data_IF_103901668320
#
_entry.id   IF_103901668320
#
_cell.length_a   1.000
_cell.length_b   1.000
_cell.length_c   1.000
_cell.angle_alpha   90.00
_cell.angle_beta   90.00
_cell.angle_gamma   90.00
#
_symmetry.space_group_name_H-M   'P 1'
#
loop_
_entity.id
_entity.type
_entity.pdbx_description
1 polymer ?
#
# COMPACT_ATOMS: atom_id res chain seq x y z
N UNK A 1 12.60 -7.97 16.51
CA UNK A 1 12.53 -9.25 16.50
C UNK A 1 12.85 -9.55 14.98
N UNK A 2 13.54 -11.22 15.45
CA UNK A 2 14.30 -11.75 14.08
C UNK A 2 13.34 -11.54 12.82
N UNK A 3 12.27 -12.05 12.94
CA UNK A 3 10.70 -12.24 11.48
C UNK A 3 10.51 -10.97 11.28
N UNK A 4 10.44 -9.72 12.00
CA UNK A 4 10.09 -8.51 11.21
C UNK A 4 11.19 -7.39 10.51
N UNK A 5 11.21 -6.62 9.93
CA UNK A 5 11.89 -5.43 9.25
C UNK A 5 12.12 -4.67 11.05
N UNK A 6 13.28 -4.89 11.04
CA UNK A 6 13.92 -3.33 12.03
C UNK A 6 14.56 -2.63 11.35
N UNK A 7 14.67 -0.99 11.74
CA UNK A 7 15.75 -0.32 12.19
C UNK A 7 16.23 0.42 13.28
N UNK A 8 17.26 -0.18 13.78
CA UNK A 8 18.35 0.71 14.74
C UNK A 8 18.65 1.83 14.59
N UNK A 9 18.10 2.95 15.42
CA UNK A 9 18.56 4.29 15.02
C UNK A 9 20.17 4.51 15.64
N UNK A 10 20.86 5.48 15.77
CA UNK A 10 21.93 5.40 16.51
C UNK A 10 21.28 6.98 17.31
N UNK A 11 20.34 7.52 17.16
CA UNK A 11 20.35 8.88 17.67
C UNK A 11 18.58 8.48 18.39
N UNK A 12 18.42 8.74 19.00
CA UNK A 12 17.22 8.77 20.24
C UNK A 12 15.66 9.45 19.52
N UNK A 13 16.36 10.80 18.59
CA UNK A 13 15.24 11.14 18.29
C UNK A 13 15.19 11.10 16.75
N UNK A 14 15.77 10.13 16.16
CA UNK A 14 15.34 9.84 15.20
C UNK A 14 14.43 8.01 14.98
N UNK A 15 13.32 7.70 15.13
CA UNK A 15 13.19 6.72 15.04
C UNK A 15 12.48 5.51 13.76
N UNK A 16 12.64 4.56 13.44
CA UNK A 16 12.16 3.71 12.26
C UNK A 16 10.92 3.88 12.04
N UNK A 17 10.43 3.87 11.55
CA UNK A 17 8.64 4.03 11.16
C UNK A 17 8.34 2.75 10.19
N UNK A 18 9.18 2.21 9.18
CA UNK A 18 8.48 1.48 8.41
C UNK A 18 9.77 1.36 7.68
N UNK A 19 9.60 -0.06 6.08
CA UNK A 19 10.04 -0.08 5.46
C UNK A 19 9.27 -0.83 4.16
N UNK A 20 10.02 -0.69 2.77
CA UNK A 20 9.30 -1.69 1.98
C UNK A 20 10.07 -2.66 0.97
N UNK A 21 9.77 -3.30 0.60
CA UNK A 21 10.43 -4.30 0.29
C UNK A 21 11.44 -4.14 -0.61
N UNK A 22 11.39 -3.10 -1.65
CA UNK A 22 12.77 -2.28 -1.75
C UNK A 22 13.56 -1.73 -1.51
N UNK A 23 13.79 -1.81 0.18
CA UNK A 23 14.47 -1.66 0.98
C UNK A 23 15.13 -2.56 1.14
N UNK A 24 17.11 -2.04 0.61
CA UNK A 24 18.30 -3.31 1.30
C UNK A 24 18.59 -3.20 2.42
N UNK A 25 19.06 -4.02 3.01
CA UNK A 25 19.40 -4.98 4.84
C UNK A 25 21.11 -3.64 4.51
N UNK A 26 21.54 -3.04 5.60
CA UNK A 26 22.55 -1.97 5.36
C UNK A 26 22.20 -1.03 6.32
N UNK A 27 23.17 -0.26 6.07
CA UNK A 27 23.32 1.01 7.47
C UNK A 27 23.57 1.88 6.72
N UNK A 28 22.50 3.23 6.82
CA UNK A 28 22.62 4.17 6.17
C UNK A 28 22.66 5.44 6.84
N UNK A 29 23.62 6.27 6.52
CA UNK A 29 23.80 7.91 6.99
C UNK A 29 22.53 8.26 7.26
N UNK A 30 22.11 9.38 8.04
CA UNK A 30 21.35 10.35 8.11
C UNK A 30 21.66 11.77 8.11
N UNK A 31 20.97 12.61 7.62
CA UNK A 31 21.42 13.94 7.67
C UNK A 31 20.37 15.01 7.27
N UNK A 32 19.82 15.65 8.15
CA UNK A 32 18.84 16.75 8.36
C UNK A 32 19.62 17.87 7.34
N UNK A 33 18.71 18.59 6.61
CA UNK A 33 19.32 19.66 6.16
C UNK A 33 18.39 20.97 6.97
N UNK A 34 17.26 20.76 6.95
CA UNK A 34 16.06 21.16 7.65
C UNK A 34 14.81 20.67 8.28
N UNK A 35 14.56 21.31 9.66
CA UNK A 35 13.77 20.83 10.13
C UNK A 35 12.00 20.85 9.71
N UNK A 36 11.36 19.76 10.21
CA UNK A 36 9.84 20.32 9.83
C UNK A 36 9.42 21.62 10.92
N UNK A 37 8.52 22.17 10.32
CA UNK A 37 7.84 23.26 10.98
C UNK A 37 6.27 23.07 11.26
N UNK A 38 5.25 24.03 12.30
CA UNK A 38 4.31 23.61 12.25
C UNK A 38 3.97 25.13 11.62
N UNK A 39 2.56 24.91 10.68
CA UNK A 39 1.96 26.43 10.88
C UNK A 39 1.31 26.80 11.82
N UNK A 40 0.93 27.97 11.75
CA UNK A 40 0.48 29.33 13.01
C UNK A 40 0.13 30.31 12.28
N UNK A 41 -0.48 30.83 12.82
CA UNK A 41 -1.31 32.32 13.11
C UNK A 41 -1.36 33.29 14.19
N UNK A 42 0.19 34.06 14.15
CA UNK A 42 0.54 34.65 15.40
C UNK A 42 -0.20 35.83 15.06
N UNK A 43 -0.57 36.71 17.00
CA UNK A 43 -1.15 38.12 16.49
C UNK A 43 -0.07 38.98 17.18
N UNK A 44 0.01 40.20 17.07
CA UNK A 44 1.19 41.04 17.14
C UNK A 44 0.23 41.75 19.05
N UNK A 45 -1.07 41.55 19.27
CA UNK A 45 -2.02 42.46 20.09
C UNK A 45 -1.63 42.06 21.39
N UNK A 46 -0.87 43.01 22.38
CA UNK A 46 -0.52 42.06 23.62
C UNK A 46 -1.73 42.35 24.39
N UNK A 47 -2.14 41.16 25.25
CA UNK A 47 -3.43 40.58 25.45
C UNK A 47 -3.67 40.86 27.20
N UNK A 48 -2.21 40.67 27.51
CA UNK A 48 -1.83 40.79 28.92
C UNK A 48 -2.26 42.00 29.83
N UNK A 49 -2.29 42.75 29.64
CA UNK A 49 -2.60 43.83 30.06
C UNK A 49 -4.20 44.44 30.45
N UNK A 50 -5.01 43.77 29.61
CA UNK A 50 -6.58 44.43 29.95
C UNK A 50 -7.31 42.16 29.62
N UNK A 51 -8.40 42.63 30.25
CA UNK A 51 -9.05 40.82 29.71
C UNK A 51 -9.57 41.58 28.57
N UNK A 52 -10.28 40.20 27.84
CA UNK A 52 -10.81 40.68 25.92
C UNK A 52 -12.39 40.04 26.59
N UNK A 53 -13.39 41.06 25.68
CA UNK A 53 -14.56 40.92 26.26
C UNK A 53 -14.49 39.80 24.44
N UNK A 54 -15.41 38.74 24.58
CA UNK A 54 -16.40 38.19 23.34
C UNK A 54 -17.90 38.36 23.65
N UNK A 55 -18.01 39.03 22.76
CA UNK A 55 -19.49 39.04 22.28
C UNK A 55 -20.18 37.96 22.17
N UNK A 56 -21.43 38.04 22.24
CA UNK A 56 -22.81 36.84 22.14
C UNK A 56 -22.73 36.73 20.39
N UNK A 57 -22.83 35.33 20.00
CA UNK A 57 -23.29 35.45 18.48
C UNK A 57 -21.44 35.59 17.54
N UNK A 58 -20.40 35.34 18.35
CA UNK A 58 -19.35 35.51 17.89
C UNK A 58 -19.40 33.91 17.44
N UNK A 59 -18.35 34.10 15.80
CA UNK A 59 -18.20 33.53 15.16
C UNK A 59 -16.99 33.07 14.16
N UNK A 60 -16.18 32.69 13.81
CA UNK A 60 -15.32 32.56 12.88
C UNK A 60 -15.11 31.60 11.78
N UNK A 61 -14.96 31.48 10.98
CA UNK A 61 -14.11 30.22 9.64
C UNK A 61 -13.12 30.44 10.16
N UNK A 62 -12.32 28.59 10.37
CA UNK A 62 -11.01 28.69 10.63
C UNK A 62 -10.85 27.41 9.34
N UNK A 63 -9.61 27.69 8.69
CA UNK A 63 -8.90 26.47 7.70
C UNK A 63 -7.88 25.70 8.94
N UNK A 64 -8.36 24.57 8.93
CA UNK A 64 -6.75 24.01 9.54
C UNK A 64 -6.24 22.55 8.57
N UNK A 65 -4.94 23.14 8.27
CA UNK A 65 -4.48 21.98 7.62
C UNK A 65 -5.23 21.80 6.27
N UNK A 66 -5.38 22.59 5.89
CA UNK A 66 -6.34 22.78 4.06
C UNK A 66 -5.07 23.10 3.04
N UNK A 67 -5.79 22.23 2.04
CA UNK A 67 -4.66 22.45 0.79
C UNK A 67 -5.41 23.77 -0.31
N UNK A 68 -4.90 24.04 -0.78
CA UNK A 68 -5.55 25.20 -1.81
C UNK A 68 -5.69 24.75 -3.22
N UNK A 69 -6.80 24.72 -3.67
CA UNK A 69 -8.18 25.44 -2.86
C UNK A 69 -8.22 24.44 -1.97
N UNK A 70 -8.93 25.30 -0.72
CA UNK A 70 -9.37 24.45 0.93
C UNK A 70 -10.65 23.76 0.24
N UNK A 71 -10.58 22.27 1.23
CA UNK A 71 -11.85 21.61 1.37
C UNK A 71 -12.55 21.52 2.48
N UNK A 72 -13.52 21.16 2.21
CA UNK A 72 -14.73 21.16 3.16
C UNK A 72 -14.48 20.76 4.65
N UNK A 73 -13.75 19.54 4.80
CA UNK A 73 -12.96 19.04 5.67
C UNK A 73 -12.43 19.69 6.18
N UNK A 74 -11.73 20.44 6.11
CA UNK A 74 -10.73 21.73 6.53
C UNK A 74 -11.12 22.81 6.77
N UNK A 75 -12.05 23.45 6.86
CA UNK A 75 -12.55 24.64 6.93
C UNK A 75 -14.13 24.37 8.22
N UNK A 76 -13.99 24.95 9.32
CA UNK A 76 -15.13 24.82 10.23
C UNK A 76 -15.30 26.44 10.62
N UNK A 77 -16.60 26.51 10.79
CA UNK A 77 -17.48 27.61 11.73
C UNK A 77 -17.33 26.91 13.00
N UNK A 78 -16.29 28.18 13.78
CA UNK A 78 -15.99 28.51 14.96
C UNK A 78 -16.55 29.26 16.01
N UNK A 79 -17.56 28.78 17.38
CA UNK A 79 -18.31 29.22 17.77
C UNK A 79 -17.44 29.99 18.89
N UNK A 80 -16.93 31.01 19.16
CA UNK A 80 -16.92 31.41 20.90
C UNK A 80 -17.73 31.88 21.58
N UNK A 81 -17.66 30.95 22.76
CA UNK A 81 -18.58 30.85 24.42
C UNK A 81 -18.76 32.90 24.27
N UNK A 82 -19.54 33.69 24.51
CA UNK A 82 -19.50 34.92 25.30
C UNK A 82 -19.01 35.43 26.74
N UNK A 83 -18.17 36.26 26.82
CA UNK A 83 -17.91 36.76 28.30
C UNK A 83 -16.15 37.19 28.10
N UNK A 84 -15.73 37.65 29.33
CA UNK A 84 -14.52 38.09 29.77
C UNK A 84 -13.41 37.61 30.10
N UNK A 85 -12.70 37.44 29.32
CA UNK A 85 -11.39 36.69 29.66
C UNK A 85 -9.83 36.92 29.30
N UNK A 86 -9.49 36.33 30.39
CA UNK A 86 -7.93 36.56 30.45
C UNK A 86 -7.07 36.14 29.63
N UNK A 87 -5.93 36.88 29.15
CA UNK A 87 -5.01 36.24 27.96
C UNK A 87 -4.90 35.04 27.52
N UNK A 88 -4.62 34.08 29.20
CA UNK A 88 -4.30 32.54 29.43
C UNK A 88 -5.81 32.18 29.04
N UNK A 89 -7.06 32.57 29.54
CA UNK A 89 -8.21 31.71 29.33
C UNK A 89 -9.02 31.93 28.43
N UNK A 90 -8.22 33.29 27.38
CA UNK A 90 -8.87 33.47 25.76
C UNK A 90 -7.80 32.28 24.96
N UNK A 91 -6.92 32.10 25.45
CA UNK A 91 -6.23 30.62 24.44
C UNK A 91 -6.97 29.59 24.83
N UNK A 92 -7.07 29.18 25.88
CA UNK A 92 -7.37 27.88 26.47
C UNK A 92 -8.97 27.42 25.67
N UNK A 93 -10.03 28.80 25.72
CA UNK A 93 -11.44 28.82 25.00
C UNK A 93 -11.07 28.93 23.67
N UNK A 94 -10.28 29.78 22.77
CA UNK A 94 -9.85 29.37 21.60
C UNK A 94 -9.19 28.35 21.14
N UNK A 95 -8.63 27.64 21.62
CA UNK A 95 -8.02 26.10 21.58
C UNK A 95 -9.21 24.79 21.41
N UNK A 96 -9.92 25.24 22.77
CA UNK A 96 -10.95 24.45 23.22
C UNK A 96 -12.24 24.92 21.58
N UNK A 97 -12.65 26.00 21.40
CA UNK A 97 -13.68 25.88 20.34
C UNK A 97 -12.79 25.18 19.35
N UNK A 98 -11.64 25.26 18.88
CA UNK A 98 -11.28 25.33 16.99
C UNK A 98 -11.26 23.79 17.54
N UNK A 99 -10.64 23.01 18.26
CA UNK A 99 -10.53 21.54 18.28
C UNK A 99 -11.59 20.89 18.77
N UNK A 100 -12.65 21.60 19.26
CA UNK A 100 -14.39 20.91 19.23
C UNK A 100 -15.12 21.10 18.48
N UNK A 101 -14.43 21.70 17.28
CA UNK A 101 -15.67 21.47 15.85
C UNK A 101 -15.38 20.37 14.81
N UNK A 102 -16.66 19.64 14.50
CA UNK A 102 -16.65 18.67 14.19
C UNK A 102 -16.14 18.09 13.30
N UNK A 103 -15.25 19.05 11.82
CA UNK A 103 -14.63 18.63 10.75
C UNK A 103 -13.06 18.39 11.15
N UNK A 104 -12.88 19.07 12.68
CA UNK A 104 -11.45 18.69 12.86
C UNK A 104 -10.84 17.72 13.55
N UNK A 105 -11.95 17.47 14.54
CA UNK A 105 -12.22 16.28 15.49
C UNK A 105 -12.59 15.03 14.72
N UNK A 106 -13.38 15.29 14.06
CA UNK A 106 -13.66 13.88 12.91
C UNK A 106 -12.53 13.31 12.16
N UNK A 107 -11.76 14.59 12.07
CA UNK A 107 -10.59 14.20 11.12
C UNK A 107 -9.05 14.12 11.41
N UNK A 108 -9.15 13.97 13.24
CA UNK A 108 -8.07 14.26 14.51
C UNK A 108 -7.35 15.32 14.26
N UNK A 109 -7.69 16.70 13.41
CA UNK A 109 -6.72 17.54 13.24
C UNK A 109 -6.93 18.57 14.99
N UNK A 110 -6.09 18.91 15.18
CA UNK A 110 -6.07 20.17 16.39
C UNK A 110 -4.79 21.31 15.79
N UNK A 111 -5.12 21.98 17.19
CA UNK A 111 -4.30 23.33 17.70
C UNK A 111 -4.32 23.37 18.59
N UNK A 112 -2.61 23.96 18.97
CA UNK A 112 -2.44 24.73 20.58
C UNK A 112 -2.28 26.02 20.54
N UNK A 113 -3.45 26.76 21.42
CA UNK A 113 -3.19 28.26 21.33
C UNK A 113 -2.52 28.33 22.47
N UNK A 114 -2.06 29.85 22.36
CA UNK A 114 -0.85 30.14 23.37
C UNK A 114 -0.92 31.89 23.26
N UNK A 115 -0.25 32.18 24.73
CA UNK A 115 0.22 33.52 24.74
C UNK A 115 1.84 33.45 24.13
N UNK A 116 1.91 34.12 23.50
CA UNK A 116 3.53 34.13 22.88
C UNK A 116 4.31 35.28 23.98
N UNK A 117 5.61 35.30 23.68
CA UNK A 117 6.61 36.16 25.11
C UNK A 117 6.32 37.48 24.43
N UNK A 118 5.41 38.09 23.63
CA UNK A 118 5.44 39.25 23.13
C UNK A 118 3.73 39.72 24.03
N UNK A 119 3.54 39.09 24.77
CA UNK A 119 1.46 38.79 25.31
C UNK A 119 0.49 38.37 24.56
N UNK A 120 0.96 38.01 22.86
CA UNK A 120 -0.01 38.34 22.10
C UNK A 120 0.12 36.78 21.72
N UNK A 121 -1.57 36.66 21.39
CA UNK A 121 -2.61 35.26 20.85
C UNK A 121 -1.71 34.89 19.13
N UNK A 122 -1.58 33.12 20.20
CA UNK A 122 -0.78 32.27 18.99
C UNK A 122 -1.61 30.99 18.68
N UNK A 123 -1.81 30.72 17.77
CA UNK A 123 -2.25 29.31 17.43
C UNK A 123 -1.96 28.49 16.48
N UNK A 124 -1.35 27.54 16.69
CA UNK A 124 -0.49 26.06 15.92
C UNK A 124 -1.00 25.64 16.10
N UNK A 125 -0.81 24.81 14.50
CA UNK A 125 -1.09 23.43 14.41
C UNK A 125 -0.63 22.23 14.56
N UNK A 126 -1.17 21.23 15.36
CA UNK A 126 -0.47 20.32 16.11
C UNK A 126 0.11 18.91 14.82
N UNK A 127 -0.39 19.27 13.57
CA UNK A 127 0.73 18.88 12.30
C UNK A 127 2.21 19.44 12.22
N UNK A 128 3.05 18.42 11.62
CA UNK A 128 4.25 19.27 10.90
C UNK A 128 4.18 19.14 9.54
N UNK A 129 4.91 20.21 8.60
CA UNK A 129 5.30 19.84 7.32
C UNK A 129 4.31 20.69 6.86
N UNK A 130 4.49 21.00 5.15
CA UNK A 130 3.74 21.92 4.27
C UNK A 130 2.36 21.52 4.10
N UNK A 131 1.53 20.49 4.96
CA UNK A 131 0.24 20.33 5.27
C UNK A 131 -0.35 20.97 6.76
N UNK A 132 0.66 21.80 7.17
CA UNK A 132 0.28 22.57 8.70
C UNK A 132 -0.31 23.84 7.87
N UNK A 133 -0.96 24.34 8.56
CA UNK A 133 -1.87 25.51 8.56
C UNK A 133 -2.39 25.96 9.13
N UNK A 134 -2.93 27.16 9.41
CA UNK A 134 -3.81 27.56 10.62
C UNK A 134 -4.17 29.19 9.61
N UNK A 135 -5.69 29.46 8.91
CA UNK A 135 -6.22 30.80 8.85
C UNK A 135 -6.96 30.81 9.32
N UNK A 136 -7.66 32.12 9.95
CA UNK A 136 -8.66 32.61 10.83
C UNK A 136 -9.65 33.69 9.84
N UNK A 137 -10.93 33.58 10.00
CA UNK A 137 -11.19 34.85 9.39
C UNK A 137 -12.41 35.07 9.71
N UNK A 138 -13.13 36.59 10.56
CA UNK A 138 -13.95 36.69 10.83
C UNK A 138 -14.96 36.69 10.23
N UNK A 139 -16.82 35.99 10.95
CA UNK A 139 -18.02 35.98 10.21
C UNK A 139 -18.68 36.91 11.16
N UNK A 140 -18.83 36.79 12.24
CA UNK A 140 -19.43 37.28 13.23
C UNK A 140 -19.26 38.05 14.54
N UNK A 141 -20.13 39.09 15.04
CA UNK A 141 -19.85 39.31 16.43
C UNK A 141 -18.08 39.60 16.56
N UNK A 142 -17.32 39.53 17.66
CA UNK A 142 -15.92 39.87 17.69
C UNK A 142 -14.89 39.90 16.87
N UNK A 143 -14.33 40.32 16.26
CA UNK A 143 -13.59 40.03 14.90
C UNK A 143 -12.07 39.38 15.56
N UNK A 144 -11.76 38.78 15.06
CA UNK A 144 -10.54 38.13 15.20
C UNK A 144 -9.13 39.18 14.88
N UNK A 145 -9.28 40.18 14.18
CA UNK A 145 -8.75 41.40 13.83
C UNK A 145 -8.91 42.13 15.12
N UNK A 146 -9.95 42.21 15.92
CA UNK A 146 -9.89 42.50 17.61
C UNK A 146 -8.74 41.71 18.42
N UNK A 147 -8.69 40.55 18.05
CA UNK A 147 -8.39 39.86 19.10
C UNK A 147 -6.70 39.42 18.95
N UNK A 148 -6.30 39.43 17.83
CA UNK A 148 -5.03 38.96 17.28
C UNK A 148 -4.28 40.42 16.82
N UNK A 149 -4.91 41.63 16.22
CA UNK A 149 -4.26 42.77 15.74
C UNK A 149 -4.27 42.31 14.20
N UNK A 150 -3.22 42.82 13.65
CA UNK A 150 -2.51 42.26 12.43
C UNK A 150 -1.22 40.89 12.78
N UNK A 151 -2.45 39.93 12.17
CA UNK A 151 -2.24 38.44 12.22
C UNK A 151 -1.08 38.24 11.39
N UNK A 152 -0.38 37.38 11.79
CA UNK A 152 0.73 36.62 10.26
C UNK A 152 0.44 35.35 10.57
N UNK A 153 0.29 35.01 9.35
CA UNK A 153 0.17 33.44 8.93
C UNK A 153 1.66 32.73 8.71
N UNK A 154 1.78 31.62 8.74
CA UNK A 154 3.10 31.15 8.29
C UNK A 154 3.10 29.27 8.07
N UNK A 155 2.97 29.19 7.18
CA UNK A 155 2.63 27.67 6.68
C UNK A 155 3.93 26.93 7.09
N UNK A 156 3.34 25.24 7.89
CA UNK A 156 4.64 24.48 8.05
C UNK A 156 5.53 24.05 7.09
N UNK A 157 6.94 24.02 7.27
CA UNK A 157 7.76 23.62 6.20
C UNK A 157 7.70 22.14 6.74
N UNK A 158 8.17 20.65 5.58
CA UNK A 158 8.58 19.55 5.61
C UNK A 158 10.19 19.67 6.00
N UNK A 159 10.25 18.74 6.54
CA UNK A 159 11.52 17.81 6.48
C UNK A 159 12.55 17.93 5.88
N UNK A 160 13.73 17.98 5.58
CA UNK A 160 14.63 17.98 4.35
C UNK A 160 15.95 17.54 4.56
N UNK A 161 16.77 16.34 3.95
CA UNK A 161 17.53 15.69 4.39
C UNK A 161 18.08 14.76 3.21
N UNK A 162 19.27 13.79 3.98
CA UNK A 162 18.99 12.24 3.17
C UNK A 162 19.50 11.54 3.82
N UNK A 163 19.39 9.95 3.20
CA UNK A 163 19.44 8.98 3.93
C UNK A 163 20.55 8.21 2.79
N UNK A 164 21.65 7.55 3.69
CA UNK A 164 22.42 6.80 3.09
C UNK A 164 23.57 7.98 2.00
N UNK A 165 23.50 9.14 2.22
CA UNK A 165 23.82 9.97 1.39
C UNK A 165 23.05 10.48 -0.13
N UNK A 166 22.25 10.48 0.19
CA UNK A 166 21.28 10.37 -1.01
C UNK A 166 20.26 11.43 -0.69
N UNK A 167 19.75 12.11 -1.40
CA UNK A 167 18.37 13.53 -1.01
C UNK A 167 17.44 12.06 -0.50
N UNK A 168 16.46 12.65 0.61
CA UNK A 168 15.34 11.82 0.74
C UNK A 168 13.87 12.60 1.00
N UNK A 169 12.84 12.18 0.59
CA UNK A 169 11.61 12.75 0.21
C UNK A 169 11.09 13.29 1.93
N UNK A 170 10.63 14.58 2.07
CA UNK A 170 10.02 14.87 3.24
C UNK A 170 8.84 14.79 3.57
N UNK A 171 8.05 14.71 4.52
CA UNK A 171 6.58 14.60 4.89
C UNK A 171 6.53 14.88 5.90
N UNK A 172 6.07 16.43 6.53
CA UNK A 172 6.35 16.78 7.96
C UNK A 172 7.31 16.21 8.55
N UNK A 173 7.52 15.32 9.86
CA UNK A 173 8.60 14.75 10.29
C UNK A 173 9.22 13.60 9.79
N UNK A 174 8.79 13.14 8.88
CA UNK A 174 9.32 11.95 8.07
C UNK A 174 10.15 11.84 6.85
N UNK A 175 11.15 11.26 6.93
CA UNK A 175 12.19 11.46 5.37
C UNK A 175 12.24 9.66 4.82
N UNK A 176 11.59 9.94 4.40
CA UNK A 176 11.81 8.63 3.02
C UNK A 176 12.94 8.35 2.33
N UNK A 177 13.35 7.29 1.96
CA UNK A 177 14.26 7.05 0.97
C UNK A 177 14.10 6.83 -0.48
N UNK A 178 14.71 7.46 -1.26
CA UNK A 178 14.05 7.92 -2.72
C UNK A 178 13.84 6.99 -3.64
N UNK A 179 13.14 6.74 -4.11
CA UNK A 179 12.80 5.68 -5.29
C UNK A 179 14.18 5.30 -6.30
N UNK A 180 14.49 4.10 -5.99
CA UNK A 180 15.80 3.51 -6.84
C UNK A 180 16.98 3.81 -5.97
N UNK A 181 17.28 4.39 -5.07
CA UNK A 181 18.15 4.04 -4.08
C UNK A 181 18.19 2.60 -2.99
N UNK A 182 19.17 2.13 -2.38
CA UNK A 182 19.25 1.13 -1.33
C UNK A 182 18.45 1.07 -0.34
N UNK A 183 18.30 2.64 0.07
CA UNK A 183 17.28 2.91 0.96
C UNK A 183 15.53 3.30 0.66
N UNK A 184 15.67 2.68 -0.89
CA UNK A 184 14.09 2.93 -1.32
C UNK A 184 13.10 2.79 -0.35
N UNK A 185 11.72 3.47 0.42
CA UNK A 185 11.26 3.03 0.78
C UNK A 185 11.60 2.91 2.77
N UNK A 186 12.49 2.95 2.98
CA UNK A 186 13.15 3.51 4.45
C UNK A 186 12.32 4.57 4.94
N UNK A 187 10.76 4.61 5.80
CA UNK A 187 11.10 5.51 6.08
C UNK A 187 11.21 5.55 7.70
N UNK A 188 11.63 7.11 7.67
CA UNK A 188 12.47 7.47 9.17
C UNK A 188 11.59 8.60 10.07
N UNK A 189 11.15 8.79 11.57
CA UNK A 189 10.60 10.12 11.83
C UNK A 189 11.83 10.56 12.62
N UNK A 190 12.06 11.68 12.56
CA UNK A 190 12.50 12.76 13.16
C UNK A 190 12.07 14.22 14.06
N UNK A 191 11.67 13.77 15.06
CA UNK A 191 10.88 14.56 16.33
C UNK A 191 11.69 15.78 16.35
N UNK A 192 12.92 16.07 16.53
CA UNK A 192 13.53 17.19 17.04
C UNK A 192 15.23 17.17 16.66
N UNK A 193 15.58 17.77 17.36
CA UNK A 193 17.18 17.82 17.14
C UNK A 193 17.89 18.81 16.61
N UNK A 194 19.17 18.90 16.24
CA UNK A 194 19.70 19.56 15.29
C UNK A 194 19.59 19.28 13.89
N UNK A 195 20.10 20.74 13.02
CA UNK A 195 20.46 20.37 11.58
C UNK A 195 22.04 19.67 11.74
N UNK A 196 22.17 18.92 10.27
CA UNK A 196 22.95 18.36 9.95
C UNK A 196 23.10 16.94 10.33
N UNK A 197 24.53 16.03 10.67
CA UNK A 197 24.45 14.86 9.96
C UNK A 197 23.69 14.45 11.71
N UNK A 198 23.01 12.92 11.52
CA UNK A 198 21.95 12.65 12.77
C UNK A 198 22.54 11.08 13.19
N UNK A 199 23.57 11.06 12.97
CA UNK A 199 24.39 9.29 12.84
C UNK A 199 23.54 8.48 11.90
N UNK A 200 23.40 7.32 12.02
CA UNK A 200 22.78 5.85 11.18
C UNK A 200 21.84 5.66 11.49
N UNK A 201 21.36 4.87 10.60
CA UNK A 201 20.59 3.64 11.11
C UNK A 201 20.76 2.28 10.32
N UNK A 202 20.51 1.50 11.05
CA UNK A 202 20.95 -0.16 10.77
C UNK A 202 19.74 -1.31 10.23
N UNK A 203 19.28 -0.62 9.24
CA UNK A 203 18.26 -1.94 8.84
C UNK A 203 18.52 -3.07 8.66
N UNK A 204 17.59 -4.09 9.05
CA UNK A 204 17.66 -5.23 8.77
C UNK A 204 15.64 -5.90 7.92
N UNK A 205 16.09 -6.74 7.20
CA UNK A 205 14.92 -7.08 6.47
C UNK A 205 13.62 -7.83 7.15
N UNK A 206 14.40 -8.64 8.36
CA UNK A 206 13.47 -9.68 8.87
C UNK A 206 13.34 -11.07 7.90
N UNK A 207 13.78 -12.13 8.55
CA UNK A 207 13.44 -13.74 8.00
C UNK A 207 12.22 -13.93 7.36
N UNK A 208 10.59 -12.87 7.98
CA UNK A 208 9.66 -13.39 6.99
C UNK A 208 9.37 -12.56 5.77
N UNK A 209 10.52 -12.17 5.35
CA UNK A 209 10.12 -11.27 4.24
C UNK A 209 10.98 -12.56 3.27
N UNK A 210 12.29 -13.43 3.53
CA UNK A 210 12.66 -14.09 3.11
C UNK A 210 11.90 -15.23 2.82
N UNK A 211 11.43 -15.73 3.91
CA UNK A 211 10.29 -17.29 3.54
C UNK A 211 8.75 -16.96 3.27
N UNK A 212 8.25 -15.71 2.70
CA UNK A 212 6.98 -14.91 2.04
C UNK A 212 7.86 -15.31 0.38
N UNK A 213 8.79 -14.69 0.15
CA UNK A 213 9.49 -14.54 -1.25
C UNK A 213 9.70 -16.37 -1.56
N UNK A 214 10.09 -16.76 -0.77
CA UNK A 214 10.45 -18.11 -1.51
C UNK A 214 9.33 -18.87 -1.67
N UNK A 215 8.15 -19.21 -0.39
CA UNK A 215 6.56 -19.45 -0.65
C UNK A 215 5.91 -18.83 -1.82
N UNK A 216 5.89 -18.00 -2.27
CA UNK A 216 5.90 -16.91 -3.21
C UNK A 216 6.57 -17.14 -4.61
N UNK A 217 7.75 -17.83 -4.57
CA UNK A 217 8.39 -18.14 -5.65
C UNK A 217 7.64 -19.67 -5.99
N UNK A 218 7.41 -20.47 -4.70
CA UNK A 218 7.02 -22.16 -5.01
C UNK A 218 5.80 -21.97 -5.43
N UNK A 219 4.82 -21.25 -4.93
CA UNK A 219 3.44 -21.21 -5.07
C UNK A 219 3.40 -20.02 -6.80
N UNK A 220 3.75 -19.26 -7.24
CA UNK A 220 3.74 -18.82 -8.51
C UNK A 220 3.58 -19.69 -9.33
N UNK A 221 3.01 -18.85 -10.42
CA UNK A 221 2.27 -19.14 -11.59
C UNK A 221 3.07 -20.04 -12.53
N UNK A 222 4.33 -19.49 -12.47
CA UNK A 222 5.83 -20.19 -12.63
C UNK A 222 6.30 -21.33 -11.97
N UNK A 223 6.37 -20.97 -10.87
CA UNK A 223 6.85 -22.06 -9.92
C UNK A 223 7.07 -23.42 -9.93
N UNK A 224 7.58 -24.05 -8.89
CA UNK A 224 8.03 -25.79 -8.70
C UNK A 224 6.64 -26.36 -8.87
N UNK A 225 5.58 -26.28 -8.24
CA UNK A 225 4.45 -27.00 -8.33
C UNK A 225 3.16 -26.45 -9.36
N UNK A 226 3.72 -25.58 -9.90
CA UNK A 226 2.77 -25.21 -11.19
C UNK A 226 3.70 -25.91 -12.25
N UNK A 227 5.11 -25.99 -12.55
CA UNK A 227 5.98 -26.72 -13.66
C UNK A 227 5.51 -28.02 -13.19
N UNK A 228 5.55 -29.08 -11.98
CA UNK A 228 5.30 -30.24 -11.88
C UNK A 228 3.79 -30.54 -12.20
N UNK A 229 2.54 -29.69 -11.94
CA UNK A 229 1.64 -30.13 -12.27
C UNK A 229 1.28 -29.74 -13.99
N UNK A 230 2.12 -28.83 -14.28
CA UNK A 230 2.22 -29.07 -16.23
C UNK A 230 2.83 -29.85 -16.72
N UNK A 231 3.65 -30.45 -16.07
CA UNK A 231 4.84 -31.68 -16.46
C UNK A 231 3.60 -32.85 -16.28
N UNK A 232 2.45 -33.31 -15.44
CA UNK A 232 2.08 -34.18 -15.30
C UNK A 232 0.76 -33.95 -16.19
N UNK A 233 0.01 -32.92 -16.64
CA UNK A 233 -0.93 -32.64 -17.40
C UNK A 233 -0.47 -32.91 -19.09
N UNK A 234 0.85 -32.95 -19.03
CA UNK A 234 1.51 -33.38 -20.46
C UNK A 234 1.86 -34.84 -20.33
N UNK A 235 2.07 -35.45 -19.38
CA UNK A 235 2.04 -36.92 -19.10
C UNK A 235 0.70 -37.52 -19.33
N UNK A 236 -0.43 -36.94 -19.26
CA UNK A 236 -1.80 -37.21 -19.22
C UNK A 236 -2.10 -37.24 -20.50
N UNK A 237 -1.70 -35.87 -21.22
CA UNK A 237 -2.02 -35.94 -22.69
C UNK A 237 -1.34 -37.00 -23.52
N UNK A 238 -0.36 -37.47 -23.15
CA UNK A 238 0.39 -38.15 -23.83
C UNK A 238 -0.05 -39.82 -23.81
N UNK A 239 -0.30 -39.78 -22.78
CA UNK A 239 -1.33 -41.03 -22.16
C UNK A 239 -2.49 -41.18 -22.98
N UNK A 240 -3.14 -40.20 -23.18
CA UNK A 240 -4.42 -40.34 -24.20
C UNK A 240 -4.07 -40.25 -25.37
N UNK A 241 -3.28 -40.00 -25.85
CA UNK A 241 -2.86 -40.08 -27.53
C UNK A 241 -2.45 -41.39 -27.21
N UNK A 242 -1.59 -41.93 -26.76
CA UNK A 242 -1.18 -43.54 -26.48
C UNK A 242 -2.28 -44.28 -26.63
N UNK A 243 -3.26 -44.35 -25.62
CA UNK A 243 -4.78 -44.53 -25.49
C UNK A 243 -5.57 -44.54 -26.87
N UNK A 244 -5.67 -43.72 -27.66
CA UNK A 244 -6.16 -43.45 -28.86
C UNK A 244 -5.72 -44.18 -29.93
N UNK A 245 -4.53 -44.44 -30.04
CA UNK A 245 -3.95 -45.05 -30.84
C UNK A 245 -3.78 -46.48 -30.72
N UNK A 246 -4.01 -46.73 -29.76
CA UNK A 246 -4.19 -48.19 -29.30
C UNK A 246 -5.45 -48.81 -29.54
N UNK A 247 -6.52 -48.15 -29.33
CA UNK A 247 -7.93 -48.43 -29.71
C UNK A 247 -8.11 -48.13 -31.45
N UNK A 248 -7.33 -47.11 -31.87
CA UNK A 248 -6.98 -47.58 -33.54
C UNK A 248 -6.68 -48.79 -34.43
N UNK A 249 -5.52 -49.00 -33.19
CA UNK A 249 -4.98 -50.55 -33.67
C UNK A 249 -5.91 -51.89 -33.34
N UNK A 250 -7.11 -52.03 -32.20
CA UNK A 250 -7.41 -52.74 -32.41
C UNK A 250 -8.66 -53.04 -32.95
N UNK A 251 -9.16 -51.58 -33.73
CA UNK A 251 -10.45 -51.63 -35.01
C UNK A 251 -9.64 -52.25 -36.14
N UNK A 252 -8.24 -51.76 -36.10
CA UNK A 252 -7.40 -52.12 -37.65
C UNK A 252 -7.52 -53.80 -37.47
N UNK A 253 -6.81 -54.31 -36.15
CA UNK A 253 -6.65 -56.23 -35.55
C UNK A 253 -8.18 -56.80 -35.92
N UNK A 254 -8.83 -56.40 -35.65
CA UNK A 254 -10.61 -56.82 -35.91
C UNK A 254 -10.75 -56.84 -37.78
N UNK A 255 -10.82 -55.75 -38.11
CA UNK A 255 -10.92 -55.69 -39.22
C UNK A 255 -10.24 -56.83 -40.34
N UNK A 256 -8.63 -57.20 -40.09
CA UNK A 256 -8.28 -57.71 -40.27
C UNK A 256 -8.81 -59.38 -39.54
N UNK A 257 -8.90 -59.69 -38.47
CA UNK A 257 -9.41 -60.77 -38.28
C UNK A 257 -10.64 -61.32 -38.77
N UNK A 258 -11.76 -60.48 -39.43
CA UNK A 258 -12.76 -60.40 -39.76
C UNK A 258 -12.49 -60.79 -41.05
N UNK A 259 -11.28 -59.96 -42.17
CA UNK A 259 -11.35 -60.29 -43.37
C UNK A 259 -10.56 -61.74 -43.45
N UNK A 260 -9.45 -62.33 -42.63
CA UNK A 260 -8.99 -63.20 -42.59
C UNK A 260 -9.96 -64.96 -42.22
N UNK A 261 -10.83 -64.86 -41.32
CA UNK A 261 -12.28 -65.35 -41.20
C UNK A 261 -13.23 -65.88 -42.51
N UNK A 262 -13.50 -64.50 -43.36
CA UNK A 262 -14.40 -64.61 -44.29
C UNK A 262 -13.71 -65.28 -45.75
N UNK A 263 -12.11 -65.04 -45.60
CA UNK A 263 -11.36 -65.69 -46.64
C UNK A 263 -11.48 -67.55 -45.97
N UNK A 264 -11.13 -67.65 -45.10
CA UNK A 264 -10.91 -68.98 -44.41
C UNK A 264 -12.50 -69.56 -45.06
N UNK A 265 -13.77 -69.14 -44.67
CA UNK A 265 -14.64 -69.44 -44.98
C UNK A 265 -15.06 -69.82 -46.47
N UNK A 266 -14.43 -68.47 -47.32
CA UNK A 266 -14.75 -69.19 -48.37
C UNK A 266 -13.81 -70.26 -49.25
N UNK A 267 -13.05 -70.47 -48.53
CA UNK A 267 -11.94 -71.32 -49.32
C UNK A 267 -12.46 -72.97 -48.28
N UNK A 268 -13.42 -72.83 -47.11
CA UNK A 268 -13.86 -74.13 -46.63
C UNK A 268 -14.61 -74.21 -47.84
N UNK A 269 -16.15 -73.32 -48.74
CA UNK A 269 -17.09 -73.53 -49.18
C UNK A 269 -16.25 -74.21 -50.63
N UNK A 270 -15.73 -73.64 -51.09
CA UNK A 270 -14.26 -74.22 -52.40
C UNK A 270 -14.13 -75.77 -51.81
N UNK A 271 -13.50 -75.65 -51.08
CA UNK A 271 -12.58 -77.19 -50.42
C UNK A 271 -14.15 -78.35 -50.34
N UNK A 272 -15.16 -77.63 -49.99
CA UNK A 272 -16.70 -78.91 -49.94
C UNK A 272 -17.23 -78.71 -51.48
N UNK A 273 -17.56 -77.94 -52.04
CA UNK A 273 -17.34 -77.59 -53.52
C UNK A 273 -15.88 -78.65 -54.64
N UNK A 274 -15.37 -78.43 -54.39
CA UNK A 274 -14.35 -79.01 -54.53
C UNK A 274 -14.64 -80.82 -54.24
N UNK A 275 -14.74 -81.15 -53.26
CA UNK A 275 -15.07 -82.45 -52.73
C UNK A 275 -16.30 -83.09 -53.06
N UNK A 276 -17.46 -82.44 -53.48
CA UNK A 276 -18.64 -82.83 -54.15
C UNK A 276 -18.83 -82.91 -55.35
N UNK A 277 -17.79 -82.15 -56.47
CA UNK A 277 -17.21 -82.14 -57.79
C UNK A 277 -16.82 -83.69 -57.90
N UNK A 278 -15.51 -83.90 -57.21
CA UNK A 278 -14.74 -85.59 -56.91
C UNK A 278 -15.73 -86.21 -56.68
N UNK A 279 -16.54 -86.31 -55.86
CA UNK A 279 -17.37 -87.10 -55.31
C UNK A 279 -18.29 -87.74 -56.82
N UNK A 280 -18.48 -86.62 -57.76
CA UNK A 280 -19.37 -86.75 -58.50
C UNK A 280 -18.79 -87.39 -59.76
N UNK A 281 -17.60 -86.49 -59.94
CA UNK A 281 -16.86 -87.66 -61.13
C UNK A 281 -16.66 -88.77 -61.20
N UNK A 282 -15.87 -89.32 -59.93
CA UNK A 282 -15.80 -90.53 -59.49
C UNK A 282 -17.18 -91.31 -59.34
N UNK A 283 -17.87 -90.85 -58.89
CA UNK A 283 -19.83 -92.10 -59.24
C UNK A 283 -19.86 -92.24 -60.94
N UNK A 284 -19.98 -90.84 -61.33
CA UNK A 284 -20.06 -91.37 -63.21
C UNK A 284 -18.69 -91.92 -63.50
N UNK A 285 -17.83 -92.18 -63.24
CA UNK A 285 -16.65 -93.39 -63.81
C UNK A 285 -17.26 -94.09 -62.89
N UNK A 286 -18.18 -94.91 -61.94
CA UNK A 286 -18.38 -96.09 -61.41
C UNK A 286 -19.66 -96.42 -61.69
N UNK A 287 -20.46 -95.55 -62.56
CA UNK A 287 -21.56 -95.53 -63.47
C UNK A 287 -21.46 -96.42 -65.11
N UNK A 288 -19.87 -95.93 -65.23
CA UNK A 288 -19.68 -96.45 -66.86
C UNK A 288 -19.59 -97.45 -66.99
N UNK A 289 -19.32 -98.07 -65.65
CA UNK A 289 -18.60 -99.64 -65.86
C UNK A 289 -20.13 -100.67 -65.44
#
# INVERSE_FOLDING_TARGET
GLFAAIGNTSDSLVNFTSSTASTKAGTYSIDVAHLATQGKVAGNRDLTAASTTITSGTSWSVTLNGTTPSTSSTVATVNLAAGTYSASELATLVQSAINGASNFSNSGAAVTASINSAGALEVKSNKYGSVSNVSITSLTGTAASDIFGTSTSTDGTDISGSIGGLAATGSGQFLTGTPGSDANGLKLEITAGAIGPRGTVSFSQGYAYQLNTLASGFLGSTGLIAGGTDGLKASIKDIDKSRTAFNARLVDVEKRYRKEFTALDVAVQSMNSTATYLSQQLASIAKNN
#
